data_IF_051656752696
#
_entry.id   IF_051656752696
#
_cell.length_a   1.000
_cell.length_b   1.000
_cell.length_c   1.000
_cell.angle_alpha   90.00
_cell.angle_beta   90.00
_cell.angle_gamma   90.00
#
_symmetry.space_group_name_H-M   'P 1'
#
loop_
_entity.id
_entity.type
_entity.pdbx_description
1 polymer ?
#
# COMPACT_ATOMS: atom_id res chain seq x y z
N UNK A 1 -33.48 24.02 -47.46
CA UNK A 1 -32.37 24.23 -47.81
C UNK A 1 -32.01 24.29 -45.52
N UNK A 2 -33.29 24.67 -44.73
CA UNK A 2 -33.02 24.84 -43.47
C UNK A 2 -32.12 23.48 -42.74
N UNK A 3 -32.53 22.41 -43.43
CA UNK A 3 -32.16 21.47 -42.89
C UNK A 3 -30.57 21.25 -42.79
N UNK A 4 -30.03 21.38 -43.91
CA UNK A 4 -28.37 20.87 -43.93
C UNK A 4 -27.67 21.70 -43.04
N UNK A 5 -27.90 23.53 -42.70
CA UNK A 5 -26.94 24.04 -42.03
C UNK A 5 -27.23 23.69 -40.59
N UNK A 6 -28.41 23.10 -40.43
CA UNK A 6 -28.47 22.89 -38.73
C UNK A 6 -27.90 21.60 -38.32
N UNK A 7 -27.54 20.66 -39.43
CA UNK A 7 -27.07 18.99 -39.08
C UNK A 7 -25.15 19.77 -39.04
N UNK A 8 -24.94 20.22 -40.14
CA UNK A 8 -23.84 20.75 -39.96
C UNK A 8 -23.52 21.46 -38.84
N UNK A 9 -24.43 22.34 -38.26
CA UNK A 9 -24.58 22.86 -36.98
C UNK A 9 -24.33 22.32 -35.61
N UNK A 10 -25.19 21.32 -35.87
CA UNK A 10 -25.14 20.09 -34.86
C UNK A 10 -24.12 19.28 -34.81
N UNK A 11 -23.45 19.16 -35.69
CA UNK A 11 -22.10 18.04 -35.55
C UNK A 11 -20.96 19.63 -35.10
N UNK A 12 -20.72 20.25 -35.59
CA UNK A 12 -20.03 21.25 -34.84
C UNK A 12 -20.32 21.90 -33.51
N UNK A 13 -21.10 21.76 -32.83
CA UNK A 13 -21.82 21.69 -31.73
C UNK A 13 -21.20 20.43 -30.83
N UNK A 14 -21.95 19.54 -31.25
CA UNK A 14 -21.01 18.20 -30.18
C UNK A 14 -19.71 18.39 -30.22
N UNK A 15 -18.53 18.78 -31.31
CA UNK A 15 -17.21 18.99 -31.16
C UNK A 15 -16.85 20.02 -30.09
N UNK A 16 -17.51 20.91 -30.75
CA UNK A 16 -17.46 22.09 -29.01
C UNK A 16 -17.47 21.93 -27.69
N UNK A 17 -19.07 20.84 -28.31
CA UNK A 17 -19.46 20.28 -26.42
C UNK A 17 -18.22 19.28 -25.99
N UNK A 18 -17.62 18.52 -26.85
CA UNK A 18 -16.35 17.72 -26.37
C UNK A 18 -15.25 18.44 -25.65
N UNK A 19 -14.96 20.04 -26.44
CA UNK A 19 -13.88 20.38 -25.42
C UNK A 19 -14.43 21.55 -24.50
N UNK A 20 -15.50 21.44 -24.61
CA UNK A 20 -16.11 21.81 -22.92
C UNK A 20 -16.89 21.16 -22.04
N UNK A 21 -16.35 19.83 -21.81
CA UNK A 21 -16.96 19.11 -21.01
C UNK A 21 -16.00 18.98 -20.31
N UNK A 22 -16.53 18.93 -19.13
CA UNK A 22 -15.91 18.86 -17.65
C UNK A 22 -14.88 17.73 -17.14
N UNK A 23 -13.80 17.39 -17.11
CA UNK A 23 -13.13 16.34 -16.64
C UNK A 23 -14.19 15.36 -15.68
N UNK A 24 -14.72 15.96 -15.15
CA UNK A 24 -15.82 15.72 -13.90
C UNK A 24 -17.13 14.68 -14.66
N UNK A 25 -17.40 15.14 -15.62
CA UNK A 25 -18.45 14.21 -16.64
C UNK A 25 -17.91 13.29 -17.64
N UNK A 26 -16.49 12.79 -17.57
CA UNK A 26 -16.09 11.97 -18.20
C UNK A 26 -16.31 10.62 -17.17
N UNK A 27 -17.00 9.50 -17.79
CA UNK A 27 -16.67 8.20 -17.12
C UNK A 27 -15.54 7.61 -17.11
N UNK A 28 -14.92 6.77 -16.00
CA UNK A 28 -13.68 5.90 -16.49
C UNK A 28 -13.80 5.02 -17.79
N UNK A 29 -15.11 4.44 -18.38
CA UNK A 29 -14.92 4.15 -19.15
C UNK A 29 -14.74 4.50 -20.63
N UNK A 30 -15.34 5.76 -20.88
CA UNK A 30 -15.26 7.11 -21.79
C UNK A 30 -13.38 7.23 -21.58
N UNK A 31 -13.11 7.69 -20.70
CA UNK A 31 -11.88 7.61 -20.54
C UNK A 31 -10.88 6.59 -21.06
N UNK A 32 -11.02 5.32 -21.24
CA UNK A 32 -10.60 4.35 -21.38
C UNK A 32 -10.63 4.18 -22.88
N UNK A 33 -11.36 4.34 -23.21
CA UNK A 33 -12.04 3.89 -24.78
C UNK A 33 -11.38 4.97 -25.54
N UNK A 34 -11.14 6.11 -24.75
CA UNK A 34 -10.59 7.74 -25.79
C UNK A 34 -9.01 7.07 -25.67
N UNK A 35 -8.07 6.47 -24.83
CA UNK A 35 -6.96 6.46 -24.15
C UNK A 35 -6.55 5.15 -25.41
N UNK A 36 -7.36 4.05 -25.81
CA UNK A 36 -7.31 3.26 -26.23
C UNK A 36 -7.27 3.35 -27.65
N UNK A 37 -8.12 4.12 -28.01
CA UNK A 37 -8.61 4.36 -29.73
C UNK A 37 -7.63 5.83 -29.46
N UNK A 38 -7.01 6.17 -29.21
CA UNK A 38 -6.27 7.64 -29.30
C UNK A 38 -6.55 9.03 -29.45
N UNK A 39 -7.97 9.00 -29.30
CA UNK A 39 -8.68 10.69 -29.60
C UNK A 39 -8.23 10.88 -27.87
N UNK A 40 -7.44 11.35 -27.95
CA UNK A 40 -7.21 12.50 -26.60
C UNK A 40 -7.42 13.73 -26.90
N UNK A 41 -8.56 14.47 -26.12
CA UNK A 41 -9.06 16.09 -25.76
C UNK A 41 -8.46 16.54 -24.63
N UNK A 42 -8.38 17.59 -24.74
CA UNK A 42 -8.04 18.57 -23.44
C UNK A 42 -8.74 18.52 -22.22
N UNK A 43 -10.01 17.61 -22.05
CA UNK A 43 -10.49 17.07 -21.33
C UNK A 43 -10.26 16.02 -20.55
N UNK A 44 -9.95 15.08 -21.56
CA UNK A 44 -9.14 13.50 -21.39
C UNK A 44 -7.46 13.66 -20.21
N UNK A 45 -7.08 14.93 -21.01
CA UNK A 45 -5.46 14.92 -20.34
C UNK A 45 -6.11 16.18 -19.22
N UNK A 46 -7.02 16.54 -18.61
CA UNK A 46 -7.41 17.18 -17.62
C UNK A 46 -8.21 16.37 -16.65
N UNK A 47 -9.13 14.88 -17.13
CA UNK A 47 -8.98 13.72 -16.17
C UNK A 47 -8.27 13.08 -15.93
N UNK A 48 -7.15 13.23 -16.69
CA UNK A 48 -5.82 12.10 -16.22
C UNK A 48 -5.21 12.80 -15.44
N UNK A 49 -4.76 14.04 -15.55
CA UNK A 49 -4.06 15.26 -14.19
C UNK A 49 -5.05 14.99 -12.90
N UNK A 50 -6.29 15.16 -12.99
CA UNK A 50 -6.89 14.90 -11.79
C UNK A 50 -6.79 13.63 -11.06
N UNK A 51 -6.95 12.85 -11.68
CA UNK A 51 -6.78 11.01 -11.35
C UNK A 51 -5.04 11.13 -10.61
N UNK A 52 -4.10 11.38 -11.56
CA UNK A 52 -2.86 11.45 -10.87
C UNK A 52 -2.91 12.14 -9.44
N UNK A 53 -3.58 13.63 -9.76
CA UNK A 53 -3.48 14.39 -8.85
C UNK A 53 -4.08 13.54 -7.35
N UNK A 54 -5.38 13.05 -7.30
CA UNK A 54 -6.13 11.87 -6.54
C UNK A 54 -4.78 10.88 -5.88
N UNK A 55 -4.45 10.05 -6.51
CA UNK A 55 -3.29 9.31 -6.67
C UNK A 55 -2.02 10.05 -5.99
N UNK A 56 -1.58 10.67 -5.86
CA UNK A 56 -0.45 11.55 -5.47
C UNK A 56 -1.03 11.50 -4.01
N UNK A 57 -2.33 12.34 -3.66
CA UNK A 57 -2.62 12.56 -2.29
C UNK A 57 -2.88 11.50 -1.62
N UNK A 58 -3.58 10.44 -2.28
CA UNK A 58 -3.89 9.55 -1.79
C UNK A 58 -2.59 8.40 -0.99
N UNK A 59 -1.39 8.51 -2.05
CA UNK A 59 -0.28 7.60 -1.77
C UNK A 59 0.13 8.44 -0.75
N UNK A 60 0.43 10.35 -0.90
CA UNK A 60 0.89 10.75 0.28
C UNK A 60 0.39 10.15 1.70
N UNK A 61 -0.94 10.32 1.75
CA UNK A 61 -1.74 9.92 3.13
C UNK A 61 -1.40 8.93 3.06
N UNK A 62 -1.26 7.36 2.49
CA UNK A 62 -0.14 6.34 3.01
C UNK A 62 0.87 6.11 3.40
N UNK A 63 1.39 7.02 2.54
CA UNK A 63 2.97 7.31 3.47
C UNK A 63 2.98 8.33 4.79
N UNK A 64 2.84 8.72 4.77
CA UNK A 64 2.35 9.87 6.37
C UNK A 64 1.82 8.47 7.35
N UNK A 65 0.72 7.89 6.97
CA UNK A 65 0.02 6.52 7.69
C UNK A 65 1.26 5.86 7.92
N UNK A 66 2.25 5.20 6.76
CA UNK A 66 2.88 3.89 6.97
C UNK A 66 4.50 4.32 8.15
N UNK A 67 4.61 5.85 7.82
CA UNK A 67 5.81 6.59 9.00
C UNK A 67 5.19 6.56 10.09
N UNK A 68 4.30 7.22 10.56
CA UNK A 68 3.74 6.98 11.93
C UNK A 68 3.72 5.44 12.61
N UNK A 69 3.41 4.36 11.76
CA UNK A 69 2.91 3.03 12.12
C UNK A 69 4.33 2.65 11.99
N UNK A 70 5.30 3.05 11.80
CA UNK A 70 6.88 2.85 11.43
C UNK A 70 7.51 3.31 12.93
N UNK A 71 6.95 4.81 13.47
CA UNK A 71 7.42 4.94 14.99
C UNK A 71 6.87 4.34 15.53
N UNK A 72 5.86 4.17 15.65
CA UNK A 72 5.38 2.99 16.39
C UNK A 72 5.37 1.90 16.90
N UNK A 73 6.36 1.16 15.30
CA UNK A 73 6.71 0.06 15.80
C UNK A 73 8.18 -0.68 16.00
N UNK A 74 8.84 0.82 15.62
CA UNK A 74 10.45 0.80 16.04
C UNK A 74 11.01 0.43 17.42
N UNK A 75 10.01 0.85 18.19
CA UNK A 75 10.43 0.19 19.71
C UNK A 75 9.67 -1.57 20.03
N UNK A 76 9.06 -1.75 19.21
CA UNK A 76 8.62 -3.33 19.00
C UNK A 76 9.80 -4.14 18.42
N UNK A 77 9.67 -3.89 17.61
CA UNK A 77 11.01 -3.95 16.78
C UNK A 77 12.43 -4.06 18.27
N UNK A 78 12.59 -3.47 18.09
CA UNK A 78 13.83 -2.96 19.23
C UNK A 78 13.69 -3.96 20.22
N UNK A 79 12.52 -4.13 21.12
CA UNK A 79 11.87 -4.77 21.89
C UNK A 79 12.14 -6.72 21.49
N UNK A 80 11.90 -7.15 20.59
CA UNK A 80 11.72 -8.15 20.18
C UNK A 80 13.59 -8.66 19.67
N UNK A 81 14.36 -7.77 19.11
CA UNK A 81 15.68 -7.95 19.01
C UNK A 81 16.64 -8.42 20.17
N UNK A 82 16.26 -7.34 21.01
CA UNK A 82 16.76 -7.25 22.25
C UNK A 82 16.55 -8.20 22.79
N UNK A 83 14.94 -8.73 23.05
CA UNK A 83 14.80 -10.46 23.33
C UNK A 83 15.25 -11.89 22.70
N UNK A 84 15.49 -11.48 21.34
CA UNK A 84 15.77 -12.59 20.87
C UNK A 84 17.22 -12.57 21.52
N UNK A 85 18.38 -11.49 21.42
CA UNK A 85 19.87 -11.68 22.12
C UNK A 85 19.80 -12.35 22.91
N UNK A 86 19.05 -12.10 23.87
CA UNK A 86 18.62 -12.70 25.38
C UNK A 86 18.13 -13.64 25.44
N UNK A 87 17.47 -14.67 24.82
CA UNK A 87 16.76 -15.73 25.29
C UNK A 87 17.04 -16.70 24.06
N UNK A 88 17.27 -16.22 22.92
CA UNK A 88 17.99 -16.56 21.90
C UNK A 88 16.80 -16.88 21.07
N UNK A 89 16.69 -17.96 20.05
CA UNK A 89 15.63 -18.28 19.29
C UNK A 89 14.16 -18.41 19.52
N UNK A 90 13.50 -17.97 19.07
CA UNK A 90 11.71 -17.73 19.26
C UNK A 90 11.18 -17.62 17.77
N UNK A 91 9.79 -18.31 18.72
CA UNK A 91 8.59 -18.32 17.52
C UNK A 91 7.70 -17.08 17.65
N UNK A 92 6.98 -16.48 16.80
CA UNK A 92 6.09 -15.51 16.97
C UNK A 92 5.37 -15.35 18.12
N UNK A 93 4.16 -16.67 18.44
CA UNK A 93 3.57 -16.83 19.97
C UNK A 93 4.24 -17.04 20.88
N UNK A 94 5.57 -16.94 21.02
CA UNK A 94 6.19 -16.84 22.46
C UNK A 94 6.95 -15.38 22.38
N UNK A 95 7.14 -15.11 21.05
CA UNK A 95 7.48 -13.74 21.31
C UNK A 95 6.45 -12.17 21.76
N UNK A 96 5.59 -12.63 20.88
CA UNK A 96 4.16 -12.23 21.67
C UNK A 96 3.98 -11.76 23.05
N UNK A 97 3.80 -13.20 23.69
CA UNK A 97 3.39 -13.84 24.97
C UNK A 97 4.84 -13.46 26.02
N UNK A 98 5.85 -13.04 25.75
CA UNK A 98 6.63 -11.95 26.38
C UNK A 98 7.01 -11.14 26.34
N UNK A 99 6.10 -10.32 25.04
CA UNK A 99 6.35 -8.85 25.37
C UNK A 99 5.07 -8.04 25.81
N UNK A 100 3.92 -8.63 25.99
CA UNK A 100 2.63 -8.56 26.05
C UNK A 100 2.88 -8.06 27.72
N UNK A 101 2.44 -6.87 27.91
CA UNK A 101 2.84 -5.62 29.38
C UNK A 101 0.83 -5.84 29.31
N UNK A 102 0.45 -5.73 30.30
CA UNK A 102 -1.29 -5.34 30.82
C UNK A 102 -1.38 -3.99 30.31
N UNK A 103 -0.35 -3.02 29.80
CA UNK A 103 -0.81 -1.81 29.22
C UNK A 103 -0.91 -2.06 27.84
N UNK A 104 -0.14 -2.65 27.23
CA UNK A 104 -0.16 -3.20 25.60
C UNK A 104 0.22 -4.80 25.07
N UNK A 105 -0.89 -5.12 24.65
CA UNK A 105 -0.92 -6.29 23.93
C UNK A 105 -0.45 -6.54 22.71
N UNK A 106 0.51 -7.37 22.81
CA UNK A 106 1.21 -7.86 21.33
C UNK A 106 1.03 -8.83 20.81
N UNK A 107 0.01 -9.39 20.17
CA UNK A 107 -0.49 -10.42 19.28
C UNK A 107 0.39 -11.33 18.92
N UNK A 108 0.28 -12.64 18.59
CA UNK A 108 0.76 -13.20 17.66
C UNK A 108 1.05 -13.00 16.30
N UNK A 109 0.06 -12.51 15.82
CA UNK A 109 -0.29 -11.32 14.70
C UNK A 109 1.03 -10.40 14.34
N UNK A 110 0.80 -9.67 14.92
CA UNK A 110 1.64 -8.56 14.95
C UNK A 110 3.11 -8.68 15.52
N UNK A 111 3.11 -9.91 16.01
CA UNK A 111 4.65 -10.25 16.27
C UNK A 111 5.39 -10.70 15.30
N UNK A 112 4.38 -11.63 14.08
CA UNK A 112 4.66 -12.19 13.15
C UNK A 112 4.76 -11.46 12.13
N UNK A 113 3.99 -10.44 12.12
CA UNK A 113 4.47 -9.04 11.54
C UNK A 113 5.50 -8.45 11.32
N UNK A 114 5.73 -7.81 12.22
CA UNK A 114 7.28 -7.22 12.44
C UNK A 114 8.40 -8.30 12.50
N UNK A 115 8.45 -9.35 12.64
CA UNK A 115 9.71 -10.03 12.56
C UNK A 115 9.57 -10.41 11.23
N UNK A 116 8.42 -10.79 10.47
CA UNK A 116 8.85 -10.67 8.92
C UNK A 116 9.41 -9.28 8.44
N UNK A 117 9.46 -8.24 8.91
CA UNK A 117 9.63 -6.73 8.09
C UNK A 117 10.97 -7.08 9.06
N UNK A 118 11.51 -7.06 9.53
CA UNK A 118 12.80 -7.38 10.48
C UNK A 118 14.04 -8.35 9.95
N UNK A 119 13.23 -9.42 9.04
CA UNK A 119 13.90 -10.48 8.26
C UNK A 119 14.33 -9.93 7.04
N UNK A 120 13.09 -8.98 6.64
CA UNK A 120 13.75 -8.29 5.09
C UNK A 120 14.09 -7.06 5.15
N UNK A 121 14.58 -6.59 6.46
CA UNK A 121 15.28 -5.48 6.71
C UNK A 121 16.99 -6.41 7.42
N UNK A 122 17.11 -7.24 7.22
CA UNK A 122 18.53 -8.50 7.68
C UNK A 122 18.24 -8.36 9.16
N UNK A 123 17.95 -7.93 9.76
CA UNK A 123 17.76 -7.66 11.35
C UNK A 123 18.04 -9.27 12.13
N UNK A 124 17.04 -10.14 11.32
CA UNK A 124 16.12 -11.32 11.72
C UNK A 124 17.13 -12.36 11.11
N UNK A 125 17.16 -13.65 11.05
CA UNK A 125 16.96 -14.63 9.99
C UNK A 125 15.80 -15.72 10.50
N UNK A 126 15.20 -16.38 9.57
CA UNK A 126 14.11 -17.30 10.18
C UNK A 126 14.42 -18.27 9.81
N UNK A 127 13.90 -19.94 10.43
CA UNK A 127 13.94 -20.89 10.18
C UNK A 127 12.63 -21.60 10.33
N UNK A 128 12.12 -22.68 9.59
CA UNK A 128 11.21 -23.85 9.58
C UNK A 128 11.32 -24.49 10.69
N UNK A 129 11.06 -24.64 11.68
CA UNK A 129 11.43 -25.91 13.20
C UNK A 129 9.70 -26.44 13.01
N UNK A 130 9.91 -27.98 13.64
CA UNK A 130 8.91 -28.55 13.74
C UNK A 130 7.89 -29.11 14.95
N UNK A 131 7.50 -28.17 15.55
CA UNK A 131 6.99 -28.16 16.62
C UNK A 131 6.19 -29.62 17.33
N UNK A 132 6.20 -30.49 18.27
CA UNK A 132 5.47 -31.46 18.28
C UNK A 132 4.10 -31.15 18.21
N UNK A 133 2.93 -31.37 17.77
CA UNK A 133 1.72 -30.84 17.96
C UNK A 133 1.21 -29.81 17.15
N UNK A 134 2.49 -28.66 16.63
CA UNK A 134 1.69 -28.20 15.51
C UNK A 134 2.39 -27.80 14.34
N UNK A 135 3.25 -28.90 13.75
CA UNK A 135 4.12 -29.22 12.68
C UNK A 135 4.78 -28.19 12.62
N UNK A 136 5.25 -27.47 11.49
CA UNK A 136 6.45 -26.66 10.98
C UNK A 136 5.73 -25.39 11.31
N UNK A 137 6.71 -24.47 12.38
CA UNK A 137 6.22 -23.08 12.58
C UNK A 137 7.53 -22.13 12.57
N UNK A 138 7.41 -21.14 12.12
CA UNK A 138 8.96 -20.21 11.76
C UNK A 138 9.29 -19.74 13.44
N UNK A 139 10.60 -20.20 13.30
CA UNK A 139 11.55 -19.60 14.29
C UNK A 139 12.03 -18.66 13.92
N UNK A 140 12.47 -17.22 14.72
CA UNK A 140 13.36 -16.28 14.54
C UNK A 140 14.28 -16.25 15.04
N UNK A 141 15.65 -15.42 14.95
CA UNK A 141 17.15 -15.60 15.66
C UNK A 141 17.47 -14.27 14.84
N UNK A 142 17.85 -13.32 16.24
CA UNK A 142 18.49 -12.35 15.57
C UNK A 142 20.08 -12.53 15.24
N UNK A 143 19.96 -11.40 14.54
CA UNK A 143 21.47 -11.53 13.50
C UNK A 143 21.91 -10.43 14.15
N UNK A 144 23.35 -10.96 14.76
CA UNK A 144 24.53 -9.95 15.80
C UNK A 144 25.56 -10.06 14.35
N UNK A 145 25.71 -8.78 13.81
CA UNK A 145 27.02 -8.04 13.45
C UNK A 145 27.92 -8.45 13.55
N UNK A 146 28.62 -9.50 13.06
CA UNK A 146 29.90 -9.45 13.09
C UNK A 146 31.06 -8.33 13.14
N UNK A 147 31.76 -8.32 14.39
CA UNK A 147 32.76 -7.07 14.63
C UNK A 147 33.90 -7.52 13.67
#
# INVERSE_FOLDING_TARGET
MGGEPTAKRKAQKGFIMANSVSSSDITLRQYHEAVISGNITDAIIAKARAEIAKLDATNAKRAEKAAEKAKENDPIKNAIYNLLIEKGPMVASAIGMELTTPEAEITTSKASSMCRQMVEERRLTVEDVKVKGKGKVKQYTAVVPAE
#
